data_IF_942360329854
#
_entry.id   IF_942360329854
#
_cell.length_a   1.000
_cell.length_b   1.000
_cell.length_c   1.000
_cell.angle_alpha   90.00
_cell.angle_beta   90.00
_cell.angle_gamma   90.00
#
_symmetry.space_group_name_H-M   'P 1'
#
loop_
_entity.id
_entity.type
_entity.pdbx_description
1 polymer ?
#
# COMPACT_ATOMS: atom_id res chain seq x y z
N UNK A 1 -7.47 -0.66 17.75
CA UNK A 1 -8.82 -0.23 18.35
C UNK A 1 -8.84 -0.48 19.54
N UNK A 2 -9.29 0.35 20.66
CA UNK A 2 -9.16 0.25 22.18
C UNK A 2 -10.54 -0.31 21.87
N UNK A 3 -10.83 -1.57 22.09
CA UNK A 3 -12.17 -2.28 21.94
C UNK A 3 -12.65 -2.16 23.67
N UNK A 4 -11.82 -2.59 24.63
CA UNK A 4 -11.34 -2.93 26.05
C UNK A 4 -11.35 -1.98 27.02
N UNK A 5 -12.41 -1.74 27.87
CA UNK A 5 -13.07 -0.82 28.90
C UNK A 5 -12.83 -1.65 30.17
N UNK A 6 -12.10 -1.13 30.93
CA UNK A 6 -12.78 -1.61 32.34
C UNK A 6 -13.49 -0.42 33.00
N UNK A 7 -14.64 -0.85 34.19
CA UNK A 7 -15.30 0.03 34.70
C UNK A 7 -15.31 -0.80 35.89
N UNK A 8 -14.41 -0.13 36.83
CA UNK A 8 -14.20 -0.65 38.17
C UNK A 8 -13.49 -2.17 38.10
N UNK A 9 -14.45 -3.26 38.78
CA UNK A 9 -13.70 -4.59 38.63
C UNK A 9 -14.29 -5.05 37.15
N UNK A 10 -15.24 -4.27 36.76
CA UNK A 10 -15.48 -5.25 34.92
C UNK A 10 -14.74 -4.79 33.94
N UNK A 11 -14.67 -6.06 33.20
CA UNK A 11 -14.03 -5.95 32.06
C UNK A 11 -15.05 -6.24 31.16
N UNK A 12 -15.71 -5.05 29.81
CA UNK A 12 -16.54 -5.05 28.70
C UNK A 12 -15.86 -4.65 27.73
N UNK A 13 -15.73 -5.26 26.60
CA UNK A 13 -16.03 -5.50 25.26
C UNK A 13 -17.08 -4.49 24.68
N UNK A 14 -16.45 -3.68 24.16
CA UNK A 14 -17.27 -2.63 23.03
C UNK A 14 -17.09 -3.24 21.63
N UNK A 15 -18.64 -3.41 21.18
CA UNK A 15 -18.93 -4.59 20.19
C UNK A 15 -19.13 -3.56 19.18
N UNK A 16 -19.32 -2.10 19.38
CA UNK A 16 -19.80 -1.47 18.18
C UNK A 16 -18.90 -1.40 16.79
N UNK A 17 -19.74 -1.38 16.11
CA UNK A 17 -18.79 -1.69 14.25
C UNK A 17 -18.60 0.34 14.17
N UNK A 18 -16.79 0.16 13.80
CA UNK A 18 -16.29 0.97 13.25
C UNK A 18 -16.09 0.70 11.55
N UNK A 19 -16.32 1.46 11.19
CA UNK A 19 -16.03 1.59 9.96
C UNK A 19 -14.52 2.27 9.40
N UNK A 20 -14.05 1.23 8.65
CA UNK A 20 -12.31 1.34 8.44
C UNK A 20 -12.43 2.03 7.12
N UNK A 21 -11.83 3.24 6.67
CA UNK A 21 -11.77 3.99 5.22
C UNK A 21 -10.71 2.51 4.39
N UNK A 22 -11.23 2.18 3.13
CA UNK A 22 -9.92 1.35 2.10
C UNK A 22 -8.78 1.73 2.03
N UNK A 23 -9.31 3.28 1.91
CA UNK A 23 -7.69 3.97 1.78
C UNK A 23 -7.98 5.47 2.79
N UNK A 24 -7.21 4.92 3.88
CA UNK A 24 -6.15 6.16 5.04
C UNK A 24 -5.36 7.56 4.47
N UNK A 25 -6.23 8.27 4.26
CA UNK A 25 -5.29 9.71 4.38
C UNK A 25 -4.63 9.87 5.79
N UNK A 26 -3.19 9.99 5.87
CA UNK A 26 -2.92 10.59 7.55
C UNK A 26 -2.40 12.34 7.39
N UNK A 27 -2.89 12.64 6.18
CA UNK A 27 -1.87 14.01 6.02
C UNK A 27 -2.66 15.08 6.98
N UNK A 28 -3.97 14.64 7.46
CA UNK A 28 -4.30 16.20 8.79
C UNK A 28 -3.55 15.83 9.71
N UNK A 29 -3.45 14.61 9.94
CA UNK A 29 -2.62 14.39 11.40
C UNK A 29 -1.07 14.70 11.40
N UNK A 30 -0.67 14.69 10.51
CA UNK A 30 0.89 14.46 10.42
C UNK A 30 0.92 16.04 10.09
N UNK A 31 2.55 16.67 11.62
CA UNK A 31 2.98 17.71 11.30
C UNK A 31 3.51 18.33 10.07
N UNK A 32 3.02 19.48 9.76
CA UNK A 32 3.06 20.33 8.73
C UNK A 32 4.47 21.15 8.92
N UNK A 33 5.28 21.77 7.99
CA UNK A 33 6.39 22.43 7.88
C UNK A 33 5.68 23.78 9.13
N UNK A 34 4.66 24.13 8.89
CA UNK A 34 4.65 25.59 9.52
C UNK A 34 4.31 25.31 11.20
N UNK A 35 3.87 23.89 11.36
CA UNK A 35 3.02 23.33 12.89
C UNK A 35 4.40 23.38 13.33
N UNK A 36 5.49 22.37 12.59
CA UNK A 36 6.81 22.16 13.15
C UNK A 36 7.89 23.52 13.64
N UNK A 37 7.98 24.45 12.21
CA UNK A 37 8.17 25.82 12.52
C UNK A 37 7.85 26.59 14.05
N UNK A 38 6.76 26.55 14.35
CA UNK A 38 6.08 27.06 15.45
C UNK A 38 6.48 25.93 17.01
N UNK A 39 6.58 24.82 16.85
CA UNK A 39 6.90 24.20 17.94
C UNK A 39 8.64 24.42 17.66
N UNK A 40 9.44 24.23 17.22
CA UNK A 40 10.98 24.56 16.74
C UNK A 40 11.39 24.68 18.42
N UNK A 41 10.93 26.23 18.81
CA UNK A 41 11.78 26.88 20.12
C UNK A 41 11.46 25.99 21.59
N UNK A 42 10.58 25.05 21.29
CA UNK A 42 10.59 24.45 22.25
C UNK A 42 10.33 22.53 22.66
N UNK A 43 11.36 23.07 21.39
CA UNK A 43 11.75 21.08 21.13
C UNK A 43 13.24 21.06 21.90
N UNK A 44 13.48 20.05 22.38
CA UNK A 44 14.82 19.69 23.18
C UNK A 44 15.69 19.65 21.67
N UNK A 45 16.92 19.77 21.77
CA UNK A 45 17.69 20.12 20.66
C UNK A 45 18.08 18.90 19.86
N UNK A 46 17.50 17.66 20.22
CA UNK A 46 17.87 16.20 19.77
C UNK A 46 16.42 15.98 18.89
N UNK A 47 15.59 16.93 18.93
CA UNK A 47 13.90 16.81 18.27
C UNK A 47 14.13 17.25 16.87
N UNK A 48 15.45 18.25 16.50
CA UNK A 48 15.08 19.11 15.86
C UNK A 48 15.16 18.86 13.99
N UNK A 49 14.91 17.49 14.21
CA UNK A 49 14.82 16.61 12.53
C UNK A 49 13.69 16.26 12.42
N UNK A 50 12.22 16.82 13.41
CA UNK A 50 10.65 15.55 13.35
C UNK A 50 10.27 15.97 11.92
N UNK A 51 10.66 16.76 11.12
CA UNK A 51 10.32 16.62 9.86
C UNK A 51 10.72 15.83 9.15
N UNK A 52 9.45 14.83 8.63
CA UNK A 52 9.41 13.94 7.90
C UNK A 52 8.92 14.71 6.24
N UNK A 53 9.87 14.34 5.81
CA UNK A 53 10.03 15.31 4.17
C UNK A 53 9.29 13.73 3.33
N UNK A 54 8.06 13.50 3.90
CA UNK A 54 7.46 12.63 2.79
C UNK A 54 7.30 13.10 1.38
N UNK A 55 8.26 12.42 0.57
CA UNK A 55 8.16 12.23 -1.04
C UNK A 55 6.94 11.72 -1.29
N UNK A 56 7.26 10.45 -0.80
CA UNK A 56 5.74 9.40 -0.95
C UNK A 56 4.59 10.08 -0.48
N UNK A 57 3.29 10.61 -1.21
CA UNK A 57 2.49 10.65 -0.18
C UNK A 57 1.53 10.09 1.11
N UNK A 58 0.87 10.85 1.91
CA UNK A 58 0.84 10.26 3.20
C UNK A 58 -1.10 9.57 3.09
N UNK A 59 -1.02 8.66 2.00
CA UNK A 59 -1.95 7.77 1.71
C UNK A 59 -1.72 6.38 1.83
N UNK A 60 -2.55 5.49 2.48
CA UNK A 60 -2.55 3.86 2.89
C UNK A 60 -3.26 3.11 2.33
N UNK A 61 -3.36 2.22 1.80
CA UNK A 61 -4.14 0.94 1.71
C UNK A 61 -4.54 0.39 2.64
N UNK A 62 -5.76 -0.13 3.20
CA UNK A 62 -6.33 -1.62 3.89
C UNK A 62 -5.37 -2.96 3.38
N UNK A 63 -4.70 -3.63 3.61
CA UNK A 63 -4.30 -5.09 3.55
C UNK A 63 -4.75 -5.92 4.18
N UNK A 64 -4.97 -5.91 5.56
CA UNK A 64 -5.13 -6.83 6.54
C UNK A 64 -5.78 -6.60 8.11
N UNK A 65 -6.89 -7.50 8.50
CA UNK A 65 -7.22 -7.02 9.67
C UNK A 65 -7.31 -8.23 10.30
N UNK A 66 -7.29 -7.97 12.16
CA UNK A 66 -7.47 -8.82 12.94
C UNK A 66 -8.84 -8.84 13.45
N UNK A 67 -9.64 -9.41 13.58
CA UNK A 67 -10.92 -9.86 14.56
C UNK A 67 -10.69 -10.67 15.67
N UNK A 68 -11.47 -10.15 16.77
CA UNK A 68 -11.71 -10.87 18.05
C UNK A 68 -12.63 -11.24 18.18
N UNK A 69 -13.58 -12.52 18.06
CA UNK A 69 -14.68 -13.02 18.22
C UNK A 69 -14.68 -13.31 19.57
N UNK A 70 -15.75 -12.78 20.72
CA UNK A 70 -16.23 -13.10 21.67
C UNK A 70 -16.14 -11.78 22.83
N UNK A 71 -16.79 -12.11 23.85
CA UNK A 71 -17.17 -10.98 24.87
C UNK A 71 -16.20 -10.63 25.71
N UNK A 72 -15.03 -11.18 26.07
CA UNK A 72 -14.64 -10.72 27.33
C UNK A 72 -13.27 -10.55 26.70
N UNK A 73 -11.91 -10.67 27.59
CA UNK A 73 -10.76 -9.95 27.12
C UNK A 73 -10.28 -11.70 27.36
N UNK A 74 -10.18 -12.20 28.24
CA UNK A 74 -9.73 -13.55 28.53
C UNK A 74 -10.57 -14.89 27.67
N UNK A 75 -11.07 -14.50 26.92
CA UNK A 75 -11.45 -15.75 25.94
C UNK A 75 -11.92 -15.24 24.49
N UNK A 76 -11.81 -15.84 23.50
CA UNK A 76 -12.17 -15.21 22.41
C UNK A 76 -11.66 -16.35 21.47
N UNK A 77 -11.53 -16.11 20.27
CA UNK A 77 -11.29 -16.45 18.74
C UNK A 77 -10.71 -15.71 17.92
N UNK A 78 -9.59 -15.51 17.10
CA UNK A 78 -9.01 -14.94 16.12
C UNK A 78 -9.01 -15.21 15.00
N UNK A 79 -9.90 -14.36 14.19
CA UNK A 79 -9.96 -14.93 12.97
C UNK A 79 -8.49 -13.15 12.16
N UNK A 80 -7.99 -13.73 11.25
CA UNK A 80 -7.13 -12.99 10.41
C UNK A 80 -7.94 -12.56 9.04
N UNK A 81 -8.42 -11.36 8.16
CA UNK A 81 -7.97 -11.25 6.96
C UNK A 81 -7.14 -10.75 6.46
N UNK A 82 -6.80 -11.16 5.29
CA UNK A 82 -5.80 -10.65 4.41
C UNK A 82 -6.07 -10.35 3.42
N UNK A 83 -5.24 -9.31 2.42
CA UNK A 83 -5.04 -9.16 1.11
C UNK A 83 -3.49 -9.66 0.61
N UNK A 84 -3.42 -10.29 -0.47
CA UNK A 84 -2.26 -11.04 -0.64
C UNK A 84 -1.82 -10.20 -1.99
N UNK A 85 -2.75 -9.53 -2.80
CA UNK A 85 -2.40 -9.00 -4.04
C UNK A 85 -1.30 -7.77 -4.06
N UNK A 86 -1.04 -7.15 -4.92
CA UNK A 86 -0.38 -5.86 -4.26
C UNK A 86 -0.27 -4.68 -4.05
N UNK A 87 -2.41 -4.37 -4.48
CA UNK A 87 -2.54 -3.27 -4.21
C UNK A 87 -4.27 -3.10 -4.16
N UNK A 88 -4.94 -2.63 -3.64
CA UNK A 88 -6.53 -2.82 -3.64
C UNK A 88 -7.25 -2.87 -5.17
N UNK A 89 -5.97 -1.97 -6.15
CA UNK A 89 -6.58 -2.61 -7.24
C UNK A 89 -6.92 -3.97 -7.74
N UNK A 90 -5.51 -5.43 -6.93
CA UNK A 90 -4.97 -6.28 -7.78
C UNK A 90 -5.47 -6.74 -6.44
N UNK A 91 -6.70 -6.90 -5.89
CA UNK A 91 -6.68 -7.68 -4.10
C UNK A 91 -7.29 -8.86 -4.60
N UNK A 92 -6.77 -9.90 -4.01
CA UNK A 92 -6.66 -11.00 -3.38
C UNK A 92 -7.24 -11.43 -1.55
N UNK A 93 -8.29 -11.74 -1.01
CA UNK A 93 -8.93 -11.59 -0.27
C UNK A 93 -8.84 -12.69 0.78
N UNK A 94 -8.25 -13.18 1.53
CA UNK A 94 -8.58 -14.64 2.33
C UNK A 94 -9.06 -14.16 3.53
N UNK A 95 -9.52 -15.37 4.45
CA UNK A 95 -9.81 -15.10 5.52
C UNK A 95 -9.31 -16.69 6.07
N UNK A 96 -8.39 -16.23 7.52
CA UNK A 96 -8.20 -17.49 7.96
C UNK A 96 -8.38 -17.74 9.60
N UNK A 97 -8.70 -18.67 10.20
CA UNK A 97 -9.60 -19.55 11.15
C UNK A 97 -8.43 -20.64 11.30
N UNK A 98 -7.35 -20.50 12.24
CA UNK A 98 -6.85 -21.65 12.39
C UNK A 98 -6.27 -22.23 11.50
N UNK A 99 -6.59 -23.64 11.63
CA UNK A 99 -6.59 -24.44 10.09
C UNK A 99 -7.22 -24.27 8.67
N UNK A 100 -8.21 -23.49 9.13
CA UNK A 100 -9.28 -22.96 8.26
C UNK A 100 -8.56 -21.63 7.30
N UNK A 101 -8.77 -21.66 5.99
CA UNK A 101 -8.83 -20.66 5.10
C UNK A 101 -9.36 -20.68 4.15
N UNK A 102 -10.07 -19.36 3.49
CA UNK A 102 -10.86 -19.07 2.89
C UNK A 102 -11.10 -18.30 1.75
N UNK A 103 -11.30 -17.87 0.40
CA UNK A 103 -11.60 -16.60 -0.43
C UNK A 103 -12.54 -15.89 0.22
N UNK A 104 -12.75 -14.50 0.48
CA UNK A 104 -13.76 -13.59 0.50
C UNK A 104 -13.08 -12.42 -0.20
N UNK A 105 -14.48 -11.50 -0.05
CA UNK A 105 -14.33 -10.10 -0.87
C UNK A 105 -14.13 -8.83 -0.21
N UNK A 106 -13.58 -7.73 -0.39
CA UNK A 106 -13.10 -7.01 0.40
C UNK A 106 -14.43 -6.31 1.11
N UNK A 107 -15.95 -6.21 0.87
CA UNK A 107 -17.03 -6.05 1.52
C UNK A 107 -16.72 -6.56 2.48
N UNK A 108 -16.75 -7.85 2.51
CA UNK A 108 -16.92 -8.96 3.85
C UNK A 108 -15.90 -8.55 5.22
N UNK A 109 -14.43 -8.00 4.37
CA UNK A 109 -13.47 -7.75 5.17
C UNK A 109 -13.77 -6.26 5.83
N UNK A 110 -14.40 -5.32 5.07
CA UNK A 110 -14.62 -4.11 5.76
C UNK A 110 -15.87 -4.10 6.62
N UNK A 111 -16.97 -5.12 6.46
CA UNK A 111 -18.14 -5.01 7.35
C UNK A 111 -17.83 -5.91 8.78
N UNK A 112 -16.42 -6.54 8.95
CA UNK A 112 -16.34 -7.15 10.07
C UNK A 112 -15.59 -5.96 10.95
N UNK A 113 -15.54 -6.47 12.29
CA UNK A 113 -15.86 -5.85 13.63
C UNK A 113 -14.09 -5.79 14.12
N UNK A 114 -13.16 -5.34 12.77
CA UNK A 114 -12.20 -5.40 13.21
C UNK A 114 -11.60 -5.03 14.59
N UNK A 115 -10.34 -5.87 14.92
CA UNK A 115 -10.22 -5.28 16.34
C UNK A 115 -8.46 -5.04 16.18
N UNK A 116 -7.70 -4.95 15.17
CA UNK A 116 -6.79 -4.31 14.75
C UNK A 116 -6.99 -4.52 13.37
N UNK A 117 -5.92 -3.08 12.67
CA UNK A 117 -6.40 -3.28 11.16
C UNK A 117 -4.90 -2.99 10.91
N UNK A 118 -4.35 -3.22 9.18
CA UNK A 118 -3.18 -3.49 8.79
C UNK A 118 -3.24 -2.06 7.85
N UNK A 119 -2.71 -1.28 7.87
CA UNK A 119 -2.48 -0.67 6.62
C UNK A 119 -0.75 -0.41 5.77
N UNK A 120 -0.79 -0.95 4.10
CA UNK A 120 0.48 0.07 4.28
C UNK A 120 0.25 0.56 2.81
N UNK A 121 2.18 1.36 2.61
CA UNK A 121 2.00 2.39 1.83
C UNK A 121 1.32 2.48 0.72
N UNK A 122 0.67 3.49 -0.07
CA UNK A 122 0.47 3.70 -1.58
C UNK A 122 1.57 4.30 -2.11
N UNK A 123 2.59 3.19 -3.07
CA UNK A 123 3.59 4.39 -3.63
C UNK A 123 2.58 4.46 -4.74
N UNK A 124 2.85 5.98 -5.02
CA UNK A 124 2.59 6.54 -6.06
C UNK A 124 3.50 6.27 -7.19
N UNK A 125 3.33 6.29 -8.26
CA UNK A 125 3.83 5.67 -9.67
C UNK A 125 4.56 7.22 -9.92
N UNK A 126 5.65 7.07 -9.85
CA UNK A 126 6.88 8.58 -10.12
C UNK A 126 6.10 9.15 -11.50
N UNK A 127 5.80 9.79 -11.49
CA UNK A 127 5.13 10.30 -13.05
C UNK A 127 6.31 10.39 -13.79
N UNK A 128 7.46 10.01 -14.50
CA UNK A 128 8.85 10.10 -14.90
C UNK A 128 9.34 8.67 -15.41
N UNK A 129 8.77 7.81 -15.37
CA UNK A 129 9.04 6.64 -15.99
C UNK A 129 8.56 6.02 -17.13
N UNK A 130 7.50 7.01 -17.60
CA UNK A 130 6.10 5.77 -18.99
C UNK A 130 7.10 7.59 -20.23
N UNK A 131 7.87 7.70 -20.35
CA UNK A 131 9.08 8.51 -21.57
C UNK A 131 10.00 7.46 -22.71
N UNK A 132 10.18 6.12 -22.32
CA UNK A 132 11.11 5.70 -22.91
C UNK A 132 10.57 4.30 -23.90
N UNK A 133 9.69 4.14 -24.16
CA UNK A 133 9.18 2.43 -24.76
C UNK A 133 8.45 2.71 -25.91
N UNK A 134 8.26 3.82 -26.61
CA UNK A 134 7.69 4.24 -27.85
C UNK A 134 8.39 4.41 -29.31
N UNK A 135 10.22 4.62 -29.00
CA UNK A 135 11.15 4.73 -30.35
C UNK A 135 11.98 3.73 -30.86
N UNK A 136 10.71 2.47 -30.96
CA UNK A 136 12.00 1.72 -32.11
C UNK A 136 10.84 1.14 -32.51
N UNK A 137 10.21 1.24 -33.07
CA UNK A 137 9.36 1.00 -34.58
C UNK A 137 9.57 2.17 -35.98
N UNK A 138 10.01 2.09 -36.68
CA UNK A 138 10.43 2.78 -37.98
C UNK A 138 11.38 3.11 -38.62
N UNK A 139 12.01 2.23 -39.14
CA UNK A 139 13.24 2.43 -39.69
C UNK A 139 12.82 1.03 -41.26
N UNK A 140 12.47 1.11 -41.93
CA UNK A 140 12.21 0.66 -43.13
C UNK A 140 12.45 1.27 -44.45
N UNK A 141 13.33 0.66 -45.11
CA UNK A 141 13.40 1.31 -46.83
C UNK A 141 14.79 0.55 -47.09
N UNK A 142 14.45 -0.14 -48.25
CA UNK A 142 15.01 -0.36 -49.97
C UNK A 142 16.78 -0.47 -49.82
N UNK A 143 17.26 -1.47 -49.85
CA UNK A 143 18.50 -1.02 -51.21
C UNK A 143 18.24 -1.26 -52.45
N UNK A 144 18.94 -0.24 -53.50
CA UNK A 144 18.57 -0.42 -54.93
C UNK A 144 19.79 -1.41 -55.40
N UNK A 145 19.42 -1.78 -56.52
CA UNK A 145 20.36 -2.86 -57.01
C UNK A 145 21.89 -2.08 -57.94
N UNK A 146 22.67 -2.32 -57.93
CA UNK A 146 24.07 -2.13 -58.54
C UNK A 146 24.08 -3.02 -59.50
N UNK A 147 24.21 -2.88 -61.01
CA UNK A 147 24.45 -3.56 -62.05
C UNK A 147 26.42 -3.56 -62.63
N UNK A 148 26.86 -4.77 -63.08
CA UNK A 148 28.04 -4.86 -63.80
C UNK A 148 28.89 -3.81 -64.24
N UNK A 149 29.93 -3.79 -64.31
CA UNK A 149 31.33 -3.78 -64.89
C UNK A 149 32.21 -4.51 -64.80
N UNK A 150 32.96 -5.44 -65.92
CA UNK A 150 33.81 -6.24 -66.71
C UNK A 150 35.35 -6.00 -66.49
N UNK A 151 35.69 -7.20 -66.21
CA UNK A 151 37.36 -7.46 -66.95
C UNK A 151 38.36 -6.74 -65.98
N UNK A 152 39.71 -8.03 -66.24
CA UNK A 152 40.01 -8.46 -67.18
C UNK A 152 41.50 -9.19 -65.99
N UNK A 153 41.90 -10.23 -66.33
CA UNK A 153 42.98 -11.39 -66.34
C UNK A 153 44.05 -11.00 -65.73
N UNK A 154 44.44 -12.50 -64.86
CA UNK A 154 45.55 -12.86 -64.72
C UNK A 154 46.57 -13.67 -64.99
N UNK A 155 47.81 -13.05 -65.64
CA UNK A 155 48.92 -13.67 -66.36
C UNK A 155 48.94 -14.97 -65.73
N UNK A 156 49.61 -15.41 -66.72
CA UNK A 156 50.80 -17.19 -67.28
C UNK A 156 50.74 -18.09 -66.91
#
# INVERSE_FOLDING_TARGET
MKRFRRSGAKFEKNGKHVTLPAVLDLSDYLLTEETCGRLRPHLASDCKELICKSEGGSRFEIYGICVHKGGSLQSGHYIAFINVGPSLAEEKWYGASDTHVWSCSRSEVLEAQAYVAFYRKIEEPNAFEEVEENAQADLDGELPPEGSTDQEDLDA
#
